data_IF_293595901628
#
_entry.id   IF_293595901628
#
_cell.length_a   1.000
_cell.length_b   1.000
_cell.length_c   1.000
_cell.angle_alpha   90.00
_cell.angle_beta   90.00
_cell.angle_gamma   90.00
#
_symmetry.space_group_name_H-M   'P 1'
#
loop_
_entity.id
_entity.type
_entity.pdbx_description
1 polymer ?
2 polymer ?
3 polymer ?
4 polymer ?
5 non-polymer ?
6 non-polymer ?
7 non-polymer ?
8 non-polymer ?
9 non-polymer ?
10 non-polymer ?
11 water ?
#
loop_
_entity_poly.entity_id
_entity_poly.type
_entity_poly.pdbx_seq_one_letter_code
_entity_poly.pdbx_strand_id
2 'polydeoxyribonucleotide' '(DC)(DG)(DG)(DC)(DA)(DT)(DA)(DC)(DG)' ?
3 'polydeoxyribonucleotide' '(DC)(DG)(DT)(DA)(DT)' ?
4 'polydeoxyribonucleotide' '(DG)(DC)(DC)(DG)' ?
#
# COMPACT_ATOMS: atom_id res chain seq x y z
N UNK A 11 -13.67 24.37 0.39
CA UNK A 11 -12.86 24.19 1.58
C UNK A 11 -12.07 22.87 1.53
N UNK A 12 -12.73 21.81 1.05
CA UNK A 12 -12.11 20.51 0.95
C UNK A 12 -11.61 20.30 -0.48
N UNK A 13 -10.31 20.30 -0.73
CA UNK A 13 -9.82 20.05 -2.09
C UNK A 13 -10.28 18.69 -2.62
N UNK A 14 -10.32 18.59 -3.95
CA UNK A 14 -10.87 17.39 -4.57
C UNK A 14 -9.87 16.24 -4.62
N UNK A 15 -8.57 16.54 -4.69
CA UNK A 15 -7.54 15.51 -4.76
C UNK A 15 -6.95 15.28 -3.38
N UNK A 16 -6.65 14.01 -3.06
CA UNK A 16 -6.14 13.68 -1.73
C UNK A 16 -4.75 14.25 -1.49
N UNK A 17 -3.98 14.49 -2.55
CA UNK A 17 -2.65 15.07 -2.40
C UNK A 17 -2.68 16.56 -2.10
N UNK A 18 -3.87 17.17 -2.09
CA UNK A 18 -4.04 18.59 -1.80
C UNK A 18 -4.39 18.87 -0.35
N UNK A 19 -4.43 17.85 0.50
CA UNK A 19 -4.91 18.02 1.86
C UNK A 19 -4.18 17.08 2.80
N UNK A 20 -3.84 17.50 4.01
CA UNK A 20 -3.23 16.58 4.98
C UNK A 20 -4.23 15.51 5.39
N UNK A 21 -3.76 14.27 5.43
CA UNK A 21 -4.57 13.16 5.93
C UNK A 21 -3.77 12.45 7.02
N UNK A 22 -4.13 12.61 8.29
CA UNK A 22 -3.37 11.96 9.35
C UNK A 22 -3.72 10.49 9.46
N UNK A 23 -2.89 9.77 10.20
CA UNK A 23 -3.08 8.32 10.32
C UNK A 23 -4.35 8.01 11.10
N UNK A 24 -4.59 8.73 12.18
CA UNK A 24 -5.80 8.58 12.98
C UNK A 24 -6.63 9.86 12.86
N UNK A 25 -7.95 9.71 12.92
CA UNK A 25 -8.81 10.83 12.58
C UNK A 25 -10.11 10.70 13.36
N UNK A 26 -11.17 11.36 12.87
CA UNK A 26 -12.36 11.62 13.65
C UNK A 26 -13.61 11.00 13.03
N UNK A 27 -13.44 10.14 12.03
CA UNK A 27 -14.56 9.54 11.31
C UNK A 27 -14.23 8.10 10.96
N UNK A 28 -13.59 7.40 11.89
CA UNK A 28 -13.06 6.07 11.62
C UNK A 28 -14.15 5.10 11.15
N UNK A 29 -15.25 5.03 11.90
CA UNK A 29 -16.32 4.10 11.53
C UNK A 29 -16.91 4.39 10.16
N UNK A 30 -17.11 5.67 9.85
CA UNK A 30 -17.67 6.02 8.54
C UNK A 30 -16.73 5.62 7.42
N UNK A 31 -15.44 5.91 7.57
CA UNK A 31 -14.50 5.59 6.51
C UNK A 31 -14.34 4.08 6.35
N UNK A 32 -14.33 3.33 7.47
CA UNK A 32 -14.26 1.87 7.39
C UNK A 32 -15.39 1.34 6.54
N UNK A 33 -16.62 1.80 6.79
CA UNK A 33 -17.78 1.30 6.06
C UNK A 33 -17.63 1.54 4.56
N UNK A 34 -17.21 2.74 4.18
CA UNK A 34 -17.05 3.04 2.76
C UNK A 34 -15.93 2.21 2.14
N UNK A 35 -14.89 1.89 2.91
CA UNK A 35 -13.82 1.07 2.36
C UNK A 35 -14.21 -0.38 2.23
N UNK A 36 -15.22 -0.84 2.97
CA UNK A 36 -15.79 -2.17 2.69
C UNK A 36 -16.40 -2.18 1.29
N UNK A 37 -17.22 -1.16 0.97
CA UNK A 37 -17.84 -1.12 -0.35
C UNK A 37 -16.78 -0.94 -1.43
N UNK A 38 -15.72 -0.19 -1.14
CA UNK A 38 -14.62 -0.04 -2.09
C UNK A 38 -13.98 -1.40 -2.36
N UNK A 39 -13.63 -2.12 -1.29
CA UNK A 39 -13.05 -3.45 -1.42
C UNK A 39 -13.97 -4.36 -2.22
N UNK A 40 -15.27 -4.37 -1.89
CA UNK A 40 -16.21 -5.22 -2.59
C UNK A 40 -16.30 -4.86 -4.07
N UNK A 41 -16.27 -3.57 -4.39
CA UNK A 41 -16.25 -3.17 -5.79
C UNK A 41 -15.03 -3.74 -6.51
N UNK A 42 -13.88 -3.75 -5.83
CA UNK A 42 -12.69 -4.33 -6.43
C UNK A 42 -12.85 -5.82 -6.72
N UNK A 43 -13.46 -6.55 -5.79
CA UNK A 43 -13.68 -7.97 -5.99
C UNK A 43 -14.57 -8.26 -7.19
N UNK A 44 -15.38 -7.29 -7.61
CA UNK A 44 -16.24 -7.44 -8.77
C UNK A 44 -15.68 -6.78 -10.01
N UNK A 45 -14.46 -6.25 -9.94
CA UNK A 45 -13.85 -5.64 -11.11
C UNK A 45 -14.31 -4.24 -11.42
N UNK A 46 -15.02 -3.58 -10.49
CA UNK A 46 -15.52 -2.23 -10.69
C UNK A 46 -14.48 -1.25 -10.14
N UNK A 47 -13.45 -0.99 -10.95
CA UNK A 47 -12.37 -0.13 -10.49
C UNK A 47 -12.84 1.31 -10.32
N UNK A 48 -13.81 1.77 -11.11
CA UNK A 48 -14.30 3.12 -10.96
C UNK A 48 -15.04 3.31 -9.65
N UNK A 49 -15.91 2.36 -9.30
CA UNK A 49 -16.63 2.44 -8.02
C UNK A 49 -15.67 2.31 -6.85
N UNK A 50 -14.71 1.40 -6.93
CA UNK A 50 -13.69 1.29 -5.89
C UNK A 50 -13.02 2.63 -5.65
N UNK A 51 -12.65 3.33 -6.74
CA UNK A 51 -11.94 4.59 -6.57
C UNK A 51 -12.82 5.62 -5.86
N UNK A 52 -14.09 5.74 -6.27
CA UNK A 52 -14.95 6.73 -5.64
C UNK A 52 -15.12 6.45 -4.16
N UNK A 53 -15.40 5.18 -3.80
CA UNK A 53 -15.58 4.85 -2.39
C UNK A 53 -14.30 5.09 -1.60
N UNK A 54 -13.15 4.75 -2.18
CA UNK A 54 -11.87 5.04 -1.55
C UNK A 54 -11.70 6.54 -1.32
N UNK A 55 -12.00 7.34 -2.35
CA UNK A 55 -11.85 8.78 -2.24
C UNK A 55 -12.79 9.37 -1.20
N UNK A 56 -14.06 8.95 -1.22
CA UNK A 56 -15.01 9.44 -0.24
C UNK A 56 -14.57 9.08 1.17
N UNK A 57 -14.07 7.86 1.36
CA UNK A 57 -13.53 7.48 2.65
C UNK A 57 -12.39 8.40 3.06
N UNK A 58 -11.49 8.71 2.12
CA UNK A 58 -10.33 9.53 2.45
C UNK A 58 -10.74 10.96 2.79
N UNK A 59 -11.78 11.48 2.14
CA UNK A 59 -12.27 12.82 2.49
C UNK A 59 -12.62 12.87 3.97
N UNK A 60 -13.30 11.85 4.48
CA UNK A 60 -13.68 11.87 5.89
C UNK A 60 -12.47 11.79 6.81
N UNK A 61 -11.42 11.06 6.41
CA UNK A 61 -10.19 11.00 7.18
C UNK A 61 -9.56 12.37 7.33
N UNK A 62 -9.76 13.25 6.35
CA UNK A 62 -9.13 14.57 6.34
C UNK A 62 -9.94 15.62 7.09
N UNK A 63 -11.16 15.32 7.51
CA UNK A 63 -11.98 16.29 8.21
C UNK A 63 -11.42 16.56 9.60
N UNK A 64 -11.65 17.76 10.13
CA UNK A 64 -11.10 18.09 11.45
C UNK A 64 -11.95 17.65 12.65
N UNK A 65 -13.11 17.06 12.44
CA UNK A 65 -13.98 16.66 13.53
C UNK A 65 -14.98 15.64 13.01
N UNK A 66 -15.73 15.00 13.91
CA UNK A 66 -16.66 13.96 13.45
C UNK A 66 -17.81 14.53 12.65
N UNK A 67 -18.22 13.79 11.62
CA UNK A 67 -19.48 14.07 10.95
C UNK A 67 -20.60 13.55 11.85
N UNK A 68 -21.52 14.44 12.24
CA UNK A 68 -22.64 14.08 13.08
C UNK A 68 -23.98 14.24 12.39
N UNK A 69 -24.06 14.98 11.28
CA UNK A 69 -25.32 15.22 10.61
C UNK A 69 -25.08 15.18 9.11
N UNK A 70 -26.11 14.75 8.38
CA UNK A 70 -25.97 14.59 6.94
C UNK A 70 -25.59 15.89 6.26
N UNK A 71 -26.10 17.02 6.76
CA UNK A 71 -25.82 18.30 6.12
C UNK A 71 -24.33 18.60 6.08
N UNK A 72 -23.54 18.02 6.99
CA UNK A 72 -22.11 18.27 6.97
C UNK A 72 -21.44 17.65 5.75
N UNK A 73 -22.14 16.83 4.97
CA UNK A 73 -21.57 16.29 3.73
C UNK A 73 -21.74 17.21 2.54
N UNK A 74 -22.60 18.22 2.65
CA UNK A 74 -22.84 19.13 1.52
C UNK A 74 -21.55 19.80 1.09
N UNK A 75 -21.28 19.77 -0.21
CA UNK A 75 -20.08 20.39 -0.73
C UNK A 75 -18.81 19.60 -0.54
N UNK A 76 -18.86 18.44 0.08
CA UNK A 76 -17.66 17.60 0.15
C UNK A 76 -17.49 16.86 -1.17
N UNK A 77 -16.29 16.86 -1.75
CA UNK A 77 -16.10 16.11 -3.00
C UNK A 77 -16.25 14.62 -2.78
N UNK A 78 -16.77 13.95 -3.81
CA UNK A 78 -16.90 12.50 -3.89
C UNK A 78 -18.01 11.94 -3.02
N UNK A 79 -18.88 12.80 -2.48
CA UNK A 79 -20.08 12.35 -1.79
C UNK A 79 -21.30 12.66 -2.65
N UNK A 80 -21.81 11.64 -3.32
CA UNK A 80 -23.06 11.71 -4.04
C UNK A 80 -24.14 10.91 -3.34
N UNK A 81 -25.16 10.52 -4.12
CA UNK A 81 -26.31 9.83 -3.57
C UNK A 81 -25.89 8.58 -2.78
N UNK A 82 -24.99 7.77 -3.36
CA UNK A 82 -24.72 6.46 -2.78
C UNK A 82 -23.89 6.59 -1.50
N UNK A 83 -22.75 7.27 -1.57
CA UNK A 83 -21.92 7.42 -0.38
C UNK A 83 -22.64 8.21 0.71
N UNK A 84 -23.49 9.18 0.33
CA UNK A 84 -24.21 9.94 1.34
C UNK A 84 -25.23 9.07 2.07
N UNK A 85 -25.91 8.19 1.32
CA UNK A 85 -26.88 7.30 1.93
C UNK A 85 -26.21 6.34 2.90
N UNK A 86 -25.00 5.86 2.57
CA UNK A 86 -24.26 5.02 3.50
C UNK A 86 -24.03 5.77 4.82
N UNK A 87 -23.55 7.01 4.74
CA UNK A 87 -23.30 7.78 5.95
C UNK A 87 -24.60 8.04 6.69
N UNK A 88 -25.66 8.38 5.94
CA UNK A 88 -26.95 8.67 6.55
C UNK A 88 -27.41 7.50 7.42
N UNK A 89 -27.32 6.28 6.89
CA UNK A 89 -27.80 5.13 7.63
C UNK A 89 -26.95 4.88 8.87
N UNK A 90 -25.63 5.04 8.74
CA UNK A 90 -24.76 4.88 9.89
C UNK A 90 -25.07 5.93 10.96
N UNK A 91 -25.32 7.18 10.53
CA UNK A 91 -25.62 8.22 11.51
C UNK A 91 -26.95 7.96 12.21
N UNK A 92 -27.94 7.44 11.48
CA UNK A 92 -29.27 7.28 12.05
C UNK A 92 -29.40 5.96 12.83
N UNK A 93 -28.78 4.88 12.35
CA UNK A 93 -28.98 3.57 12.93
C UNK A 93 -27.71 2.90 13.42
N UNK A 94 -26.55 3.48 13.20
CA UNK A 94 -25.30 2.86 13.60
C UNK A 94 -24.83 1.75 12.69
N UNK A 95 -25.61 1.42 11.66
CA UNK A 95 -25.33 0.32 10.76
C UNK A 95 -25.88 0.67 9.39
N UNK A 96 -25.22 0.18 8.35
CA UNK A 96 -25.68 0.35 6.97
C UNK A 96 -25.99 -1.01 6.38
N UNK A 97 -27.25 -1.21 5.98
CA UNK A 97 -27.68 -2.54 5.56
C UNK A 97 -26.83 -3.07 4.41
N UNK A 98 -26.53 -2.24 3.42
CA UNK A 98 -25.71 -2.69 2.31
C UNK A 98 -24.33 -3.15 2.78
N UNK A 99 -23.71 -2.38 3.68
CA UNK A 99 -22.39 -2.74 4.17
C UNK A 99 -22.45 -4.07 4.91
N UNK A 100 -23.47 -4.25 5.74
CA UNK A 100 -23.58 -5.50 6.49
C UNK A 100 -23.85 -6.67 5.57
N UNK A 101 -24.68 -6.47 4.55
CA UNK A 101 -24.92 -7.54 3.59
C UNK A 101 -23.62 -7.97 2.91
N UNK A 102 -22.77 -7.01 2.54
CA UNK A 102 -21.47 -7.35 1.97
C UNK A 102 -20.64 -8.15 2.98
N UNK A 103 -20.53 -7.63 4.21
CA UNK A 103 -19.68 -8.27 5.22
C UNK A 103 -19.95 -9.77 5.33
N UNK A 104 -21.21 -10.16 5.39
CA UNK A 104 -21.55 -11.55 5.66
C UNK A 104 -21.70 -12.39 4.38
N UNK A 105 -21.60 -11.78 3.21
CA UNK A 105 -21.78 -12.54 1.98
C UNK A 105 -20.65 -13.53 1.80
N UNK A 106 -20.99 -14.72 1.29
CA UNK A 106 -19.99 -15.74 1.03
C UNK A 106 -18.99 -15.28 -0.02
N UNK A 107 -19.45 -14.47 -0.98
CA UNK A 107 -18.57 -13.96 -2.02
C UNK A 107 -17.50 -13.03 -1.43
N UNK A 108 -17.93 -12.04 -0.64
CA UNK A 108 -16.98 -11.10 -0.06
C UNK A 108 -15.97 -11.82 0.82
N UNK A 109 -16.45 -12.66 1.73
CA UNK A 109 -15.56 -13.31 2.68
C UNK A 109 -14.53 -14.19 1.98
N UNK A 110 -14.95 -14.93 0.97
CA UNK A 110 -14.04 -15.84 0.29
C UNK A 110 -13.05 -15.08 -0.60
N UNK A 111 -13.52 -14.04 -1.30
CA UNK A 111 -12.61 -13.23 -2.11
C UNK A 111 -11.59 -12.52 -1.23
N UNK A 112 -12.01 -12.07 -0.05
CA UNK A 112 -11.08 -11.44 0.87
C UNK A 112 -10.04 -12.46 1.36
N UNK A 113 -10.51 -13.65 1.74
CA UNK A 113 -9.60 -14.71 2.18
C UNK A 113 -8.61 -15.07 1.09
N UNK A 114 -9.09 -15.28 -0.13
CA UNK A 114 -8.21 -15.71 -1.21
C UNK A 114 -7.24 -14.60 -1.62
N UNK A 115 -7.74 -13.39 -1.80
CA UNK A 115 -6.85 -12.32 -2.27
C UNK A 115 -5.78 -11.95 -1.25
N UNK A 116 -6.00 -12.22 0.03
CA UNK A 116 -4.98 -11.94 1.03
C UNK A 116 -3.79 -12.89 0.91
N UNK A 117 -3.95 -14.00 0.19
CA UNK A 117 -2.83 -14.91 -0.04
C UNK A 117 -1.82 -14.23 -0.95
N UNK A 118 -0.56 -14.22 -0.53
CA UNK A 118 0.52 -13.73 -1.37
C UNK A 118 0.62 -14.60 -2.63
N UNK A 119 0.49 -13.97 -3.80
CA UNK A 119 0.48 -14.68 -5.06
C UNK A 119 -0.89 -14.93 -5.65
N UNK A 120 -1.96 -14.47 -4.98
CA UNK A 120 -3.33 -14.63 -5.44
C UNK A 120 -3.93 -13.24 -5.61
N UNK A 121 -4.33 -12.90 -6.84
CA UNK A 121 -5.03 -11.67 -7.10
C UNK A 121 -6.53 -11.87 -7.28
N UNK A 122 -7.22 -10.78 -7.58
CA UNK A 122 -8.67 -10.84 -7.76
C UNK A 122 -9.02 -11.86 -8.84
N UNK A 123 -8.28 -11.87 -9.94
CA UNK A 123 -8.65 -12.74 -11.06
C UNK A 123 -8.52 -14.20 -10.68
N UNK A 124 -7.47 -14.56 -9.93
CA UNK A 124 -7.32 -15.95 -9.51
C UNK A 124 -8.38 -16.31 -8.45
N UNK A 125 -8.55 -15.44 -7.46
CA UNK A 125 -9.58 -15.66 -6.44
C UNK A 125 -10.94 -15.88 -7.08
N UNK A 126 -11.31 -14.99 -8.00
CA UNK A 126 -12.61 -15.12 -8.67
C UNK A 126 -12.73 -16.46 -9.39
N UNK A 127 -11.68 -16.88 -10.11
CA UNK A 127 -11.73 -18.16 -10.80
C UNK A 127 -11.94 -19.30 -9.80
N UNK A 128 -11.19 -19.30 -8.71
CA UNK A 128 -11.36 -20.34 -7.70
C UNK A 128 -12.76 -20.31 -7.09
N UNK A 129 -13.28 -19.11 -6.80
CA UNK A 129 -14.63 -19.01 -6.26
C UNK A 129 -15.65 -19.64 -7.20
N UNK A 130 -15.51 -19.38 -8.51
CA UNK A 130 -16.45 -19.96 -9.47
C UNK A 130 -16.29 -21.47 -9.55
N UNK A 131 -15.09 -21.98 -9.31
CA UNK A 131 -14.86 -23.43 -9.31
C UNK A 131 -15.42 -24.12 -8.07
N UNK A 132 -15.94 -23.36 -7.10
CA UNK A 132 -16.51 -23.93 -5.90
C UNK A 132 -15.61 -23.90 -4.68
N UNK A 133 -14.38 -23.41 -4.81
CA UNK A 133 -13.45 -23.39 -3.69
C UNK A 133 -13.82 -22.28 -2.73
N UNK A 134 -13.65 -22.53 -1.43
CA UNK A 134 -14.06 -21.58 -0.40
C UNK A 134 -13.06 -21.40 0.73
N UNK A 135 -12.20 -22.37 1.03
CA UNK A 135 -11.34 -22.33 2.21
C UNK A 135 -9.90 -22.55 1.79
N UNK A 136 -8.97 -22.24 2.71
CA UNK A 136 -7.55 -22.45 2.42
C UNK A 136 -7.25 -23.93 2.27
N UNK A 137 -7.88 -24.79 3.08
CA UNK A 137 -7.65 -26.22 2.95
C UNK A 137 -8.17 -26.75 1.62
N UNK A 138 -9.17 -26.08 1.04
CA UNK A 138 -9.59 -26.43 -0.32
C UNK A 138 -8.43 -26.23 -1.30
N UNK A 139 -7.67 -25.16 -1.12
CA UNK A 139 -6.52 -24.91 -2.00
C UNK A 139 -5.40 -25.90 -1.71
N UNK A 140 -5.18 -26.22 -0.44
CA UNK A 140 -4.09 -27.13 -0.08
C UNK A 140 -4.29 -28.52 -0.67
N UNK A 141 -5.54 -28.91 -0.92
CA UNK A 141 -5.82 -30.27 -1.40
C UNK A 141 -5.35 -30.49 -2.83
N UNK A 142 -5.34 -29.44 -3.65
CA UNK A 142 -4.94 -29.53 -5.06
C UNK A 142 -3.74 -28.64 -5.31
N UNK A 143 -2.59 -28.94 -4.67
CA UNK A 143 -1.43 -28.05 -4.81
C UNK A 143 -0.83 -28.04 -6.20
N UNK A 144 -1.17 -29.02 -7.05
CA UNK A 144 -0.65 -29.01 -8.41
C UNK A 144 -1.16 -27.81 -9.20
N UNK A 145 -2.27 -27.21 -8.78
CA UNK A 145 -2.82 -26.04 -9.45
C UNK A 145 -2.20 -24.74 -8.95
N UNK A 146 -1.28 -24.79 -7.99
CA UNK A 146 -0.73 -23.59 -7.38
C UNK A 146 0.65 -23.27 -7.96
N UNK A 147 0.94 -21.99 -8.05
CA UNK A 147 2.28 -21.55 -8.38
C UNK A 147 3.19 -21.68 -7.16
N UNK A 148 4.50 -21.65 -7.42
CA UNK A 148 5.47 -21.63 -6.32
C UNK A 148 5.22 -20.45 -5.39
N UNK A 149 4.87 -19.29 -5.97
CA UNK A 149 4.59 -18.12 -5.16
C UNK A 149 3.37 -18.35 -4.28
N UNK A 150 2.33 -18.99 -4.83
CA UNK A 150 1.11 -19.24 -4.08
C UNK A 150 1.31 -20.32 -3.03
N UNK A 151 2.08 -21.36 -3.35
CA UNK A 151 2.47 -22.34 -2.34
C UNK A 151 3.14 -21.68 -1.15
N UNK A 152 4.02 -20.71 -1.41
CA UNK A 152 4.69 -20.01 -0.32
C UNK A 152 3.71 -19.15 0.47
N UNK A 153 2.85 -18.40 -0.23
CA UNK A 153 1.87 -17.58 0.46
C UNK A 153 0.94 -18.40 1.33
N UNK A 154 0.59 -19.60 0.86
CA UNK A 154 -0.32 -20.46 1.61
C UNK A 154 0.38 -21.11 2.80
N UNK A 155 1.61 -21.61 2.61
CA UNK A 155 2.37 -22.17 3.73
C UNK A 155 2.54 -21.15 4.84
N UNK A 156 2.87 -19.92 4.48
CA UNK A 156 3.17 -18.87 5.46
C UNK A 156 1.98 -18.00 5.78
N UNK A 157 0.79 -18.37 5.32
CA UNK A 157 -0.35 -17.46 5.42
C UNK A 157 -0.63 -17.05 6.86
N UNK A 158 -0.53 -17.98 7.80
CA UNK A 158 -0.87 -17.68 9.19
C UNK A 158 0.05 -16.61 9.77
N UNK A 159 1.37 -16.78 9.59
CA UNK A 159 2.32 -15.78 10.06
C UNK A 159 2.10 -14.44 9.37
N UNK A 160 1.86 -14.47 8.06
CA UNK A 160 1.70 -13.24 7.31
C UNK A 160 0.43 -12.50 7.67
N UNK A 161 -0.51 -13.16 8.36
CA UNK A 161 -1.72 -12.50 8.82
C UNK A 161 -1.54 -11.84 10.17
N UNK A 162 -0.43 -12.12 10.87
CA UNK A 162 -0.13 -11.53 12.17
C UNK A 162 0.57 -10.18 11.98
N UNK A 163 0.12 -9.11 12.64
CA UNK A 163 0.74 -7.80 12.37
C UNK A 163 2.20 -7.75 12.75
N UNK A 164 2.96 -7.05 11.92
CA UNK A 164 4.35 -6.71 12.21
C UNK A 164 4.38 -5.48 13.10
N UNK A 165 5.27 -5.49 14.08
CA UNK A 165 5.42 -4.39 15.02
C UNK A 165 6.65 -3.55 14.70
N UNK A 166 6.65 -2.31 15.18
CA UNK A 166 7.77 -1.43 14.90
C UNK A 166 9.07 -2.02 15.45
N UNK A 167 9.01 -2.73 16.58
CA UNK A 167 10.20 -3.40 17.09
C UNK A 167 10.72 -4.43 16.09
N UNK A 168 9.81 -5.14 15.43
CA UNK A 168 10.22 -6.06 14.37
C UNK A 168 10.93 -5.31 13.25
N UNK A 169 10.43 -4.12 12.91
CA UNK A 169 11.01 -3.36 11.79
C UNK A 169 12.46 -2.99 12.09
N UNK A 170 12.71 -2.50 13.30
CA UNK A 170 14.08 -2.10 13.64
C UNK A 170 15.03 -3.28 13.53
N UNK A 171 14.59 -4.47 13.97
CA UNK A 171 15.44 -5.65 13.86
C UNK A 171 15.70 -6.01 12.39
N UNK A 172 14.66 -5.97 11.57
CA UNK A 172 14.83 -6.26 10.15
C UNK A 172 15.77 -5.26 9.49
N UNK A 173 15.61 -3.97 9.78
CA UNK A 173 16.44 -2.98 9.11
C UNK A 173 17.91 -3.21 9.38
N UNK A 174 18.24 -3.62 10.61
CA UNK A 174 19.65 -3.88 10.92
C UNK A 174 20.20 -5.02 10.08
N UNK A 175 19.42 -6.10 9.91
CA UNK A 175 19.96 -7.21 9.13
C UNK A 175 20.05 -6.83 7.65
N UNK A 176 19.13 -6.02 7.16
CA UNK A 176 19.20 -5.57 5.76
C UNK A 176 20.43 -4.69 5.54
N UNK A 177 20.69 -3.77 6.46
CA UNK A 177 21.86 -2.92 6.33
C UNK A 177 23.15 -3.73 6.35
N UNK A 178 23.21 -4.78 7.19
CA UNK A 178 24.40 -5.61 7.23
C UNK A 178 24.68 -6.22 5.86
N UNK A 179 23.65 -6.80 5.23
CA UNK A 179 23.84 -7.41 3.92
C UNK A 179 24.16 -6.35 2.87
N UNK A 180 23.43 -5.23 2.89
CA UNK A 180 23.66 -4.14 1.95
C UNK A 180 25.09 -3.61 2.08
N UNK A 181 25.56 -3.42 3.32
CA UNK A 181 26.90 -2.91 3.54
C UNK A 181 27.98 -3.79 2.97
N UNK A 182 27.77 -5.11 2.97
CA UNK A 182 28.73 -6.02 2.35
C UNK A 182 28.59 -6.04 0.84
N UNK A 183 27.35 -5.94 0.34
CA UNK A 183 27.13 -5.98 -1.10
C UNK A 183 27.72 -4.75 -1.77
N UNK A 184 27.63 -3.60 -1.11
CA UNK A 184 28.09 -2.34 -1.68
C UNK A 184 28.35 -1.36 -0.54
N UNK A 185 29.58 -1.26 -0.06
CA UNK A 185 29.89 -0.26 0.97
C UNK A 185 29.44 1.12 0.56
N UNK A 186 28.85 1.84 1.51
CA UNK A 186 28.30 3.16 1.26
C UNK A 186 26.84 3.16 0.88
N UNK A 187 26.27 2.01 0.52
CA UNK A 187 24.86 1.96 0.18
C UNK A 187 24.04 2.20 1.43
N UNK A 188 22.86 2.80 1.24
CA UNK A 188 21.99 3.18 2.34
C UNK A 188 20.66 2.47 2.23
N UNK A 189 20.00 2.32 3.38
CA UNK A 189 18.71 1.67 3.50
C UNK A 189 17.75 2.64 4.14
N UNK A 190 16.60 2.87 3.51
CA UNK A 190 15.59 3.79 3.99
C UNK A 190 14.28 3.04 4.18
N UNK A 191 13.72 3.14 5.39
CA UNK A 191 12.41 2.57 5.66
C UNK A 191 11.34 3.38 4.94
N UNK A 192 10.46 2.70 4.21
CA UNK A 192 9.39 3.39 3.49
C UNK A 192 8.07 2.68 3.79
N UNK A 193 7.09 2.87 2.90
CA UNK A 193 5.77 2.32 3.13
C UNK A 193 5.05 2.89 4.36
N UNK A 194 4.13 2.06 4.86
CA UNK A 194 3.26 2.49 5.94
C UNK A 194 4.00 2.86 7.21
N UNK A 195 5.11 2.16 7.50
CA UNK A 195 5.87 2.50 8.70
C UNK A 195 6.48 3.90 8.58
N UNK A 196 6.89 4.32 7.39
CA UNK A 196 7.40 5.68 7.28
C UNK A 196 6.30 6.71 7.50
N UNK A 197 5.05 6.35 7.18
CA UNK A 197 3.92 7.24 7.44
C UNK A 197 3.48 7.24 8.90
N UNK A 198 4.19 6.51 9.77
CA UNK A 198 3.91 6.55 11.19
C UNK A 198 3.11 5.39 11.74
N UNK A 199 2.76 4.40 10.92
CA UNK A 199 2.03 3.26 11.42
C UNK A 199 2.84 2.53 12.49
N UNK A 200 2.16 2.08 13.53
CA UNK A 200 2.80 1.31 14.60
C UNK A 200 2.81 -0.17 14.30
N UNK A 201 1.94 -0.64 13.42
CA UNK A 201 1.93 -2.02 12.98
C UNK A 201 1.74 -2.05 11.48
N UNK A 202 2.03 -3.20 10.88
CA UNK A 202 1.79 -3.37 9.46
C UNK A 202 1.78 -4.84 9.13
N UNK A 203 1.53 -5.14 7.85
CA UNK A 203 1.57 -6.51 7.37
C UNK A 203 2.77 -6.80 6.49
N UNK A 204 3.63 -5.80 6.28
CA UNK A 204 4.85 -5.97 5.49
C UNK A 204 5.76 -4.79 5.81
N UNK A 205 7.02 -4.94 5.44
CA UNK A 205 8.04 -3.92 5.69
C UNK A 205 8.66 -3.56 4.35
N UNK A 206 8.78 -2.25 4.09
CA UNK A 206 9.26 -1.74 2.81
C UNK A 206 10.56 -0.98 3.01
N UNK A 207 11.58 -1.31 2.21
CA UNK A 207 12.87 -0.65 2.28
C UNK A 207 13.29 -0.17 0.89
N UNK A 208 13.94 0.99 0.86
CA UNK A 208 14.46 1.59 -0.37
C UNK A 208 15.97 1.74 -0.22
N UNK A 209 16.70 1.27 -1.20
CA UNK A 209 18.15 1.16 -1.14
C UNK A 209 18.72 2.01 -2.27
N UNK A 210 19.77 2.78 -1.96
CA UNK A 210 20.46 3.54 -3.00
C UNK A 210 21.93 3.67 -2.62
N UNK A 211 22.67 4.45 -3.40
CA UNK A 211 24.08 4.74 -3.15
C UNK A 211 24.37 6.16 -3.62
N UNK A 212 25.13 6.95 -2.85
CA UNK A 212 25.31 8.37 -3.22
C UNK A 212 26.05 8.59 -4.53
N UNK A 213 26.71 7.59 -5.08
CA UNK A 213 27.43 7.71 -6.35
C UNK A 213 26.58 7.09 -7.45
N UNK A 214 26.02 7.96 -8.30
CA UNK A 214 25.17 7.52 -9.40
C UNK A 214 25.83 6.39 -10.18
N UNK A 215 25.10 5.31 -10.37
CA UNK A 215 25.55 4.16 -11.13
C UNK A 215 26.08 3.02 -10.27
N UNK A 216 26.56 3.31 -9.07
CA UNK A 216 27.10 2.26 -8.22
C UNK A 216 26.04 1.27 -7.79
N UNK A 217 24.77 1.67 -7.81
CA UNK A 217 23.71 0.79 -7.35
C UNK A 217 23.32 -0.25 -8.39
N UNK A 218 23.82 -0.12 -9.62
CA UNK A 218 23.52 -1.11 -10.65
C UNK A 218 23.97 -2.49 -10.19
N UNK A 219 23.11 -3.49 -10.39
CA UNK A 219 23.42 -4.86 -10.02
C UNK A 219 23.40 -5.14 -8.55
N UNK A 220 22.87 -4.24 -7.74
CA UNK A 220 23.01 -4.36 -6.30
C UNK A 220 22.06 -5.42 -5.73
N UNK A 221 20.84 -5.46 -6.20
CA UNK A 221 19.84 -6.26 -5.50
C UNK A 221 20.16 -7.75 -5.52
N UNK A 222 20.67 -8.32 -6.62
CA UNK A 222 21.05 -9.74 -6.56
C UNK A 222 22.14 -10.00 -5.53
N UNK A 223 23.06 -9.05 -5.37
CA UNK A 223 24.13 -9.24 -4.38
C UNK A 223 23.57 -9.19 -2.97
N UNK A 224 22.61 -8.30 -2.73
CA UNK A 224 21.96 -8.22 -1.43
C UNK A 224 21.20 -9.52 -1.16
N UNK A 225 20.43 -9.98 -2.14
CA UNK A 225 19.60 -11.16 -1.93
C UNK A 225 20.45 -12.39 -1.67
N UNK A 226 21.55 -12.56 -2.41
CA UNK A 226 22.39 -13.74 -2.22
C UNK A 226 22.99 -13.76 -0.82
N UNK A 227 23.29 -12.59 -0.27
CA UNK A 227 23.86 -12.52 1.07
C UNK A 227 22.80 -12.78 2.15
N UNK A 228 21.62 -12.21 2.01
CA UNK A 228 20.53 -12.55 2.92
C UNK A 228 20.23 -14.04 2.89
N UNK A 229 20.18 -14.62 1.68
CA UNK A 229 19.92 -16.05 1.57
C UNK A 229 21.02 -16.87 2.24
N UNK A 230 22.28 -16.46 2.08
CA UNK A 230 23.38 -17.19 2.71
C UNK A 230 23.30 -17.10 4.23
N UNK A 231 22.69 -16.04 4.78
CA UNK A 231 22.50 -15.93 6.21
C UNK A 231 21.33 -16.75 6.73
N UNK A 232 20.61 -17.46 5.86
CA UNK A 232 19.46 -18.23 6.28
C UNK A 232 18.22 -17.42 6.59
N UNK A 233 18.13 -16.18 6.10
CA UNK A 233 17.05 -15.27 6.48
C UNK A 233 15.90 -15.23 5.48
N UNK A 234 16.03 -15.88 4.33
CA UNK A 234 15.05 -15.75 3.26
C UNK A 234 14.28 -17.07 3.18
N UNK A 235 13.01 -17.02 3.56
CA UNK A 235 12.13 -18.18 3.38
C UNK A 235 11.62 -18.28 1.96
N UNK A 236 11.48 -17.14 1.26
CA UNK A 236 11.01 -17.13 -0.12
C UNK A 236 11.45 -15.85 -0.81
N UNK A 237 11.79 -15.96 -2.09
CA UNK A 237 11.93 -14.77 -2.95
C UNK A 237 11.99 -15.24 -4.40
N UNK A 238 11.54 -14.36 -5.28
CA UNK A 238 11.46 -14.66 -6.71
C UNK A 238 12.85 -14.80 -7.32
N UNK A 258 18.91 -9.64 -13.59
CA UNK A 258 18.86 -8.30 -13.00
C UNK A 258 17.44 -7.96 -12.57
N UNK A 259 17.31 -7.13 -11.54
CA UNK A 259 16.01 -6.70 -11.06
C UNK A 259 16.20 -5.56 -10.06
N UNK A 260 15.13 -4.82 -9.82
CA UNK A 260 15.16 -3.68 -8.92
C UNK A 260 14.12 -3.73 -7.79
N UNK A 261 13.21 -4.72 -7.79
CA UNK A 261 12.28 -4.94 -6.70
C UNK A 261 12.30 -6.41 -6.35
N UNK A 262 12.35 -6.70 -5.06
CA UNK A 262 12.39 -8.07 -4.56
C UNK A 262 11.32 -8.22 -3.49
N UNK A 263 10.38 -9.13 -3.71
CA UNK A 263 9.28 -9.37 -2.78
C UNK A 263 9.61 -10.64 -2.00
N UNK A 264 9.98 -10.48 -0.74
CA UNK A 264 10.59 -11.54 0.04
C UNK A 264 9.68 -11.94 1.20
N UNK A 265 9.88 -13.16 1.68
CA UNK A 265 9.43 -13.57 2.99
C UNK A 265 10.68 -13.82 3.83
N UNK A 266 10.83 -13.06 4.90
CA UNK A 266 11.97 -13.15 5.79
C UNK A 266 11.64 -14.01 7.00
N UNK A 267 12.68 -14.62 7.54
CA UNK A 267 12.64 -15.31 8.83
C UNK A 267 12.99 -14.29 9.91
N UNK A 268 11.99 -13.90 10.70
CA UNK A 268 12.21 -12.91 11.74
C UNK A 268 12.30 -13.59 13.10
N UNK A 269 13.42 -13.47 13.82
CA UNK A 269 13.50 -14.11 15.14
C UNK A 269 12.42 -13.63 16.10
N UNK A 270 11.92 -14.56 16.89
CA UNK A 270 10.96 -14.34 17.96
C UNK A 270 11.45 -15.03 19.20
N UNK A 271 10.83 -14.78 20.37
CA UNK A 271 11.23 -15.49 21.59
C UNK A 271 11.23 -17.01 21.42
N UNK A 272 12.42 -17.61 21.46
CA UNK A 272 12.55 -19.05 21.34
C UNK A 272 12.09 -19.61 20.02
N UNK A 273 11.86 -18.74 19.03
CA UNK A 273 11.38 -19.19 17.74
C UNK A 273 11.54 -18.08 16.70
N UNK A 274 10.66 -18.04 15.71
CA UNK A 274 10.71 -17.02 14.66
C UNK A 274 9.35 -16.97 13.99
N UNK A 275 9.20 -16.03 13.06
CA UNK A 275 8.00 -15.95 12.27
C UNK A 275 8.34 -15.40 10.90
N UNK A 276 7.53 -15.78 9.92
CA UNK A 276 7.67 -15.27 8.57
C UNK A 276 7.10 -13.86 8.46
N UNK A 277 7.82 -12.98 7.76
CA UNK A 277 7.40 -11.59 7.57
C UNK A 277 7.65 -11.21 6.11
N UNK A 278 6.69 -10.53 5.51
CA UNK A 278 6.84 -10.01 4.16
C UNK A 278 7.71 -8.75 4.19
N UNK A 279 8.76 -8.73 3.37
CA UNK A 279 9.67 -7.60 3.28
C UNK A 279 9.88 -7.32 1.80
N UNK A 280 9.79 -6.05 1.43
CA UNK A 280 10.06 -5.63 0.06
C UNK A 280 11.33 -4.80 0.02
N UNK A 281 12.22 -5.15 -0.90
CA UNK A 281 13.49 -4.45 -1.10
C UNK A 281 13.49 -3.83 -2.49
N UNK A 282 13.75 -2.54 -2.57
CA UNK A 282 13.76 -1.84 -3.86
C UNK A 282 15.00 -0.96 -3.94
N UNK A 283 15.61 -0.92 -5.11
CA UNK A 283 16.82 -0.16 -5.37
C UNK A 283 16.48 0.92 -6.39
N UNK A 284 17.05 2.10 -6.18
CA UNK A 284 16.93 3.19 -7.14
C UNK A 284 18.26 3.93 -7.21
N UNK A 285 18.62 4.47 -8.36
CA UNK A 285 19.78 5.36 -8.41
C UNK A 285 19.46 6.64 -7.66
N UNK A 286 20.51 7.28 -7.12
CA UNK A 286 20.26 8.41 -6.23
C UNK A 286 19.56 9.55 -6.96
N UNK A 287 19.82 9.72 -8.25
CA UNK A 287 19.12 10.75 -9.01
C UNK A 287 17.62 10.55 -8.95
N UNK A 288 17.15 9.31 -8.87
CA UNK A 288 15.72 9.01 -8.83
C UNK A 288 15.21 8.79 -7.41
N UNK A 289 16.09 8.82 -6.41
CA UNK A 289 15.70 8.47 -5.06
C UNK A 289 14.51 9.27 -4.55
N UNK A 290 14.42 10.59 -4.76
CA UNK A 290 13.24 11.32 -4.26
C UNK A 290 11.95 10.81 -4.83
N UNK A 291 11.93 10.45 -6.11
CA UNK A 291 10.72 9.94 -6.73
C UNK A 291 10.37 8.55 -6.21
N UNK A 292 11.39 7.73 -5.95
CA UNK A 292 11.12 6.38 -5.47
C UNK A 292 10.71 6.41 -4.01
N UNK A 293 11.35 7.26 -3.22
CA UNK A 293 10.92 7.47 -1.85
C UNK A 293 9.47 7.95 -1.81
N UNK A 294 9.14 8.95 -2.62
CA UNK A 294 7.76 9.45 -2.65
C UNK A 294 6.80 8.33 -3.01
N UNK A 295 7.10 7.59 -4.09
CA UNK A 295 6.21 6.54 -4.52
C UNK A 295 6.03 5.43 -3.50
N UNK A 296 7.15 4.95 -2.93
CA UNK A 296 7.05 3.83 -2.01
C UNK A 296 6.63 4.23 -0.60
N UNK A 297 6.48 5.52 -0.31
CA UNK A 297 5.95 5.91 1.00
C UNK A 297 4.44 6.00 0.99
N UNK A 298 3.81 6.15 -0.18
CA UNK A 298 2.36 6.03 -0.27
C UNK A 298 1.65 7.22 0.37
N UNK A 299 0.42 6.98 0.84
CA UNK A 299 -0.33 5.75 0.67
C UNK A 299 -0.59 5.45 -0.80
N UNK A 300 -1.12 4.25 -1.07
CA UNK A 300 -1.50 3.90 -2.43
C UNK A 300 -2.46 4.93 -3.02
N UNK A 301 -3.53 5.25 -2.30
CA UNK A 301 -4.46 6.24 -2.81
C UNK A 301 -3.78 7.59 -3.00
N UNK A 302 -2.92 7.98 -2.06
CA UNK A 302 -2.21 9.25 -2.19
C UNK A 302 -1.40 9.29 -3.49
N UNK A 303 -0.70 8.20 -3.83
CA UNK A 303 0.13 8.21 -5.03
C UNK A 303 -0.73 8.24 -6.29
N UNK A 304 -1.81 7.47 -6.34
CA UNK A 304 -2.73 7.54 -7.47
C UNK A 304 -3.27 8.96 -7.64
N UNK A 305 -3.70 9.58 -6.54
CA UNK A 305 -4.23 10.93 -6.60
C UNK A 305 -3.15 11.93 -7.03
N UNK A 306 -1.93 11.74 -6.53
CA UNK A 306 -0.84 12.63 -6.89
C UNK A 306 -0.50 12.52 -8.38
N UNK A 307 -0.46 11.30 -8.90
CA UNK A 307 -0.19 11.12 -10.32
C UNK A 307 -1.34 11.64 -11.18
N UNK A 308 -2.58 11.44 -10.72
CA UNK A 308 -3.72 11.99 -11.42
C UNK A 308 -3.68 13.51 -11.45
N UNK A 309 -3.36 14.12 -10.30
CA UNK A 309 -3.24 15.57 -10.22
C UNK A 309 -2.15 16.07 -11.15
N UNK A 310 -0.98 15.45 -11.09
CA UNK A 310 0.14 15.83 -11.93
C UNK A 310 -0.26 15.85 -13.39
N UNK A 311 -0.86 14.75 -13.87
CA UNK A 311 -1.20 14.63 -15.27
C UNK A 311 -2.34 15.57 -15.65
N UNK A 312 -3.43 15.55 -14.88
CA UNK A 312 -4.63 16.24 -15.30
C UNK A 312 -4.63 17.74 -14.98
N UNK A 313 -4.00 18.15 -13.88
CA UNK A 313 -4.00 19.56 -13.53
C UNK A 313 -2.75 20.30 -13.98
N UNK A 314 -1.61 19.59 -14.11
CA UNK A 314 -0.34 20.23 -14.45
C UNK A 314 0.24 19.74 -15.77
N UNK A 315 -0.32 18.71 -16.38
CA UNK A 315 0.21 18.24 -17.65
C UNK A 315 1.56 17.58 -17.54
N UNK A 316 1.94 17.12 -16.36
CA UNK A 316 3.20 16.43 -16.13
C UNK A 316 2.94 14.98 -15.77
N UNK A 317 3.84 14.09 -16.18
CA UNK A 317 3.68 12.66 -16.03
C UNK A 317 4.60 12.17 -14.92
N UNK A 318 4.00 11.67 -13.84
CA UNK A 318 4.73 11.30 -12.63
C UNK A 318 4.74 9.79 -12.46
N UNK A 319 5.90 9.25 -12.08
CA UNK A 319 5.98 7.86 -11.63
C UNK A 319 7.09 7.78 -10.58
N UNK A 320 7.40 6.55 -10.15
CA UNK A 320 8.40 6.38 -9.10
C UNK A 320 9.83 6.55 -9.60
N UNK A 321 10.01 6.87 -10.89
CA UNK A 321 11.34 7.15 -11.46
C UNK A 321 11.59 8.63 -11.71
N UNK A 322 10.55 9.43 -11.91
CA UNK A 322 10.77 10.80 -12.33
C UNK A 322 9.46 11.50 -12.63
N UNK A 323 9.63 12.72 -13.12
CA UNK A 323 8.50 13.59 -13.46
C UNK A 323 8.83 14.22 -14.80
N UNK A 324 7.98 13.97 -15.79
CA UNK A 324 8.27 14.24 -17.19
C UNK A 324 7.36 15.34 -17.72
N UNK A 325 7.96 16.34 -18.35
CA UNK A 325 7.21 17.36 -19.07
C UNK A 325 7.07 16.89 -20.51
N UNK A 326 5.88 16.50 -20.97
CA UNK A 326 5.75 16.00 -22.34
C UNK A 326 5.84 17.09 -23.38
N UNK A 327 5.67 18.36 -23.00
CA UNK A 327 5.86 19.46 -23.94
C UNK A 327 7.33 19.65 -24.26
N UNK A 328 8.13 20.00 -23.24
CA UNK A 328 9.56 20.20 -23.44
C UNK A 328 10.32 18.90 -23.60
N UNK A 329 9.72 17.77 -23.28
CA UNK A 329 10.37 16.47 -23.39
C UNK A 329 11.59 16.41 -22.47
N UNK A 330 11.39 16.82 -21.22
CA UNK A 330 12.45 16.88 -20.22
C UNK A 330 11.95 16.28 -18.91
N UNK A 331 12.89 15.75 -18.14
CA UNK A 331 12.61 15.26 -16.79
C UNK A 331 13.01 16.31 -15.77
N UNK A 332 12.19 16.44 -14.72
CA UNK A 332 12.51 17.33 -13.63
C UNK A 332 13.55 16.68 -12.72
N UNK A 333 14.61 17.41 -12.41
CA UNK A 333 15.58 16.94 -11.45
C UNK A 333 15.10 17.31 -10.07
N UNK A 334 15.06 16.33 -9.18
CA UNK A 334 14.66 16.55 -7.81
C UNK A 334 15.77 16.08 -6.89
N UNK A 335 16.08 16.88 -5.88
CA UNK A 335 16.98 16.48 -4.82
C UNK A 335 16.24 16.04 -3.56
N UNK A 336 14.92 16.17 -3.52
CA UNK A 336 14.15 15.91 -2.31
C UNK A 336 12.67 15.75 -2.67
N UNK A 337 11.91 15.16 -1.74
CA UNK A 337 10.47 15.18 -1.87
C UNK A 337 9.94 16.60 -1.93
N UNK A 338 10.53 17.49 -1.13
CA UNK A 338 10.12 18.89 -1.14
C UNK A 338 10.19 19.48 -2.55
N UNK A 339 11.26 19.19 -3.28
CA UNK A 339 11.36 19.61 -4.68
C UNK A 339 10.16 19.17 -5.50
N UNK A 340 9.73 17.93 -5.31
CA UNK A 340 8.67 17.37 -6.15
C UNK A 340 7.35 18.07 -5.88
N UNK A 341 7.00 18.23 -4.60
CA UNK A 341 5.78 18.98 -4.28
C UNK A 341 5.84 20.37 -4.87
N UNK A 342 6.99 21.05 -4.75
CA UNK A 342 7.11 22.39 -5.32
C UNK A 342 6.91 22.37 -6.83
N UNK A 343 7.54 21.43 -7.51
CA UNK A 343 7.38 21.32 -8.97
C UNK A 343 5.91 21.25 -9.35
N UNK A 344 5.12 20.52 -8.56
CA UNK A 344 3.71 20.30 -8.85
C UNK A 344 2.80 21.39 -8.30
N UNK A 345 3.37 22.43 -7.68
CA UNK A 345 2.54 23.48 -7.11
C UNK A 345 1.68 23.06 -5.94
N UNK A 346 2.15 22.08 -5.16
CA UNK A 346 1.42 21.57 -4.00
C UNK A 346 2.17 21.97 -2.74
N UNK A 347 1.43 22.27 -1.67
CA UNK A 347 2.05 22.45 -0.37
C UNK A 347 2.64 21.13 0.10
N UNK A 348 3.80 21.20 0.74
CA UNK A 348 4.48 19.98 1.16
C UNK A 348 3.67 19.26 2.23
N UNK A 349 3.65 17.93 2.13
CA UNK A 349 3.01 17.11 3.15
C UNK A 349 4.05 16.11 3.65
N UNK A 350 4.35 16.06 4.94
CA UNK A 350 5.24 15.03 5.43
C UNK A 350 4.57 13.66 5.33
N UNK A 351 5.34 12.59 5.42
CA UNK A 351 4.75 11.24 5.25
C UNK A 351 3.58 10.95 6.16
N UNK A 352 3.61 11.46 7.39
CA UNK A 352 2.55 11.20 8.35
C UNK A 352 1.24 11.89 7.98
N UNK A 353 1.25 12.79 7.00
CA UNK A 353 0.04 13.43 6.51
C UNK A 353 -0.32 12.95 5.11
N UNK A 354 0.28 11.84 4.67
CA UNK A 354 -0.05 11.24 3.38
C UNK A 354 -0.89 9.99 3.54
N UNK A 355 -1.59 9.85 4.66
CA UNK A 355 -2.36 8.66 4.95
C UNK A 355 -3.75 8.71 4.32
N UNK A 356 -3.83 9.04 3.04
CA UNK A 356 -5.11 9.08 2.35
C UNK A 356 -5.71 7.68 2.24
X LIG E 1 3.97 -1.79 2.93
X LIG F 1 5.24 -3.94 0.71
X LIG G 1 -2.74 -11.58 -2.95
X LIG H 1 5.59 2.90 -6.05
X LIG H 1 4.68 3.51 -6.92
X LIG H 1 5.31 1.40 -6.02
X LIG H 1 5.63 0.85 -7.25
X LIG I 1 19.16 9.30 1.55
X LIG I 1 19.54 8.55 2.68
X LIG I 1 20.01 8.87 0.37
X LIG I 1 20.74 7.73 0.75
X LIG J 1 -2.69 0.63 14.14
X LIG J 1 -1.47 1.42 13.04
X LIG J 1 -2.16 2.09 11.95
X LIG J 1 -0.57 0.41 12.50
X LIG J 1 -0.70 2.39 13.82
X LIG K 1 -9.34 2.30 -0.66
X LIG L 1 1.96 0.22 2.65
X LIG L 1 1.11 -1.06 2.77
X LIG L 1 1.47 1.34 2.32
X LIG L 1 3.19 0.14 2.87
X LIG L 1 1.86 -2.12 3.34
#
# INVERSE_FOLDING_TARGET
GSAAAPLSPAWMPAYACQRPTPLTHHNTGLSEALEILAEAAGFEGSEGRLLTFCRAASVLKALPSPVTTLSQLQGLPHFGEHSSRVVQELLEHGVCEEVERVRRSERYQTMKLFTQIFGVGVKTADRWYREGLRTLDDLREQPQKLTQQQKAGLQHHQDLSTPVLRSDVDALQQVVEEAVGQALPGATVTLTGGFRRGKLQGHDVDFLITHPKEGQEAGLLPRVMCRLQDQGLILYHQHQHSCCESPTRLAQQSHMDAFERSFCIFRLPQPGSWKAVRVDLVVAPVSQFPFALLGWTGSKLFQRELRRFSRKEKGLWLNSHGLFDPEQKTFFQAASEEDIFRHLGLEYLPPEQRNA
MG MG
NA NA
NA NA
EDO C1 O1 C2 O2
EDO C1 O1 C2 O2
EPE C10 S O1S O2S O3S
DTT S1
GOA C CA O OXT O2
#
